data_IF_055601954732
#
_entry.id   IF_055601954732
#
_cell.length_a   1.000
_cell.length_b   1.000
_cell.length_c   1.000
_cell.angle_alpha   90.00
_cell.angle_beta   90.00
_cell.angle_gamma   90.00
#
_symmetry.space_group_name_H-M   'P 1'
#
loop_
_entity.id
_entity.type
_entity.pdbx_description
1 polymer ?
#
# COMPACT_ATOMS: atom_id res chain seq x y z
N UNK A 1 19.67 -5.88 -6.07
CA UNK A 1 19.28 -4.53 -5.43
C UNK A 1 19.45 -4.73 -4.09
N UNK A 2 19.92 -3.53 -3.28
CA UNK A 2 20.15 -3.50 -1.74
C UNK A 2 18.84 -3.15 -1.14
N UNK A 3 18.33 -4.48 0.08
CA UNK A 3 17.06 -3.71 0.99
C UNK A 3 16.91 -2.45 1.50
N UNK A 4 18.25 -2.09 1.88
CA UNK A 4 18.34 -0.57 2.17
C UNK A 4 17.54 0.68 0.99
N UNK A 5 18.63 0.64 0.37
CA UNK A 5 17.85 1.04 -0.94
C UNK A 5 16.28 1.23 -1.37
N UNK A 6 16.07 0.17 -1.36
CA UNK A 6 14.42 0.07 -1.46
C UNK A 6 13.74 0.43 -0.66
N UNK A 7 13.74 0.54 0.88
CA UNK A 7 12.98 0.71 1.80
C UNK A 7 13.11 2.32 1.89
N UNK A 8 13.92 2.72 1.76
CA UNK A 8 14.33 4.28 1.52
C UNK A 8 13.35 5.20 0.48
N UNK A 9 13.35 4.32 -0.54
CA UNK A 9 12.50 4.87 -2.00
C UNK A 9 11.37 4.51 -1.37
N UNK A 10 10.42 3.48 -0.92
CA UNK A 10 9.50 3.14 -0.45
C UNK A 10 9.05 4.46 0.59
N UNK A 11 10.03 4.38 1.72
CA UNK A 11 9.41 5.38 2.43
C UNK A 11 9.44 6.52 2.21
N UNK A 12 9.95 7.16 0.82
CA UNK A 12 10.11 8.59 0.54
C UNK A 12 8.81 9.03 -0.03
N UNK A 13 8.42 7.69 -0.95
CA UNK A 13 7.19 7.28 -1.96
C UNK A 13 5.91 7.78 -1.09
N UNK A 14 5.66 6.93 0.24
CA UNK A 14 4.94 7.18 1.14
C UNK A 14 4.73 8.54 1.69
N UNK A 15 5.98 9.01 2.22
CA UNK A 15 6.24 10.62 2.51
C UNK A 15 5.83 11.63 1.59
N UNK A 16 5.64 11.79 0.90
CA UNK A 16 5.30 11.97 -0.29
C UNK A 16 3.64 12.77 -0.07
N UNK A 17 3.23 11.79 -0.27
CA UNK A 17 1.63 11.61 0.08
C UNK A 17 1.22 11.28 1.69
N UNK A 18 2.30 12.13 2.29
CA UNK A 18 1.48 12.41 3.87
C UNK A 18 1.26 10.82 4.38
N UNK A 19 1.55 9.66 4.30
CA UNK A 19 1.42 8.18 4.55
C UNK A 19 2.79 7.81 5.49
N UNK A 20 2.46 6.52 6.50
CA UNK A 20 3.82 6.80 7.53
C UNK A 20 3.35 5.11 7.56
N UNK A 21 4.63 4.51 6.95
CA UNK A 21 4.21 3.28 7.28
C UNK A 21 5.38 2.73 8.62
N UNK A 22 4.61 1.49 8.77
CA UNK A 22 5.12 0.87 10.24
C UNK A 22 6.45 0.34 10.02
N UNK A 23 7.16 -0.31 10.82
CA UNK A 23 8.71 -1.16 10.05
C UNK A 23 7.77 -2.49 9.98
N UNK A 24 6.81 -3.18 10.63
CA UNK A 24 6.65 -4.44 9.92
C UNK A 24 5.81 -4.00 8.29
N UNK A 25 5.07 -3.25 7.96
CA UNK A 25 4.78 -2.53 6.96
C UNK A 25 5.93 -2.59 5.51
N UNK A 26 7.14 -1.96 6.15
CA UNK A 26 8.05 -1.93 5.16
C UNK A 26 9.01 -2.96 4.68
N UNK A 27 9.02 -3.77 6.45
CA UNK A 27 9.88 -5.26 6.15
C UNK A 27 8.38 -6.13 5.08
N UNK A 28 7.25 -6.24 5.20
CA UNK A 28 6.17 -7.06 3.79
C UNK A 28 6.83 -6.07 2.68
N UNK A 29 6.25 -5.23 2.90
CA UNK A 29 6.58 -4.48 1.44
C UNK A 29 7.40 -4.02 0.47
N UNK A 30 9.02 -4.41 1.24
CA UNK A 30 10.30 -4.94 0.71
C UNK A 30 10.60 -6.08 0.52
N UNK A 31 9.52 -7.18 0.75
CA UNK A 31 9.50 -8.51 0.70
C UNK A 31 8.72 -8.79 -0.73
N UNK A 32 7.85 -8.03 -0.75
CA UNK A 32 7.21 -7.89 -1.73
C UNK A 32 7.55 -7.32 -3.19
N UNK A 33 7.79 -6.51 -2.64
CA UNK A 33 9.05 -5.78 -3.96
C UNK A 33 10.18 -6.48 -3.98
N UNK A 34 11.10 -6.86 -3.64
CA UNK A 34 12.03 -7.70 -3.60
C UNK A 34 11.91 -8.13 -5.62
N UNK A 35 10.89 -9.31 -5.81
CA UNK A 35 10.52 -9.66 -6.96
C UNK A 35 10.34 -8.58 -8.51
N UNK A 36 10.14 -7.54 -8.00
CA UNK A 36 10.06 -6.33 -8.86
C UNK A 36 11.41 -5.92 -9.43
N UNK A 37 11.53 -5.37 -10.47
CA UNK A 37 12.99 -4.64 -10.93
C UNK A 37 13.23 -3.37 -10.45
N UNK A 38 14.47 -2.84 -10.74
CA UNK A 38 14.59 -0.98 -10.26
C UNK A 38 13.51 -0.23 -11.10
N UNK A 39 13.06 -0.63 -12.70
CA UNK A 39 11.92 0.35 -13.46
C UNK A 39 10.81 0.28 -13.02
N UNK A 40 10.42 -1.16 -12.42
CA UNK A 40 8.83 -1.35 -12.18
C UNK A 40 8.79 -0.31 -11.10
N UNK A 41 9.44 -0.44 -10.16
CA UNK A 41 9.34 -0.55 -8.65
C UNK A 41 8.67 1.02 -8.24
N UNK A 42 9.34 2.33 -8.93
CA UNK A 42 8.32 3.24 -9.02
C UNK A 42 6.78 3.30 -8.95
N UNK A 43 6.53 2.56 -10.61
CA UNK A 43 5.33 2.22 -10.59
C UNK A 43 4.22 1.41 -10.11
N UNK A 44 5.20 0.15 -9.33
CA UNK A 44 4.39 -0.40 -8.58
C UNK A 44 4.59 0.13 -6.66
N UNK A 45 5.27 0.69 -6.53
CA UNK A 45 4.71 1.85 -5.38
C UNK A 45 3.94 2.62 -5.27
N UNK A 46 3.89 3.55 -6.62
CA UNK A 46 2.70 4.41 -6.49
C UNK A 46 1.44 3.92 -6.89
N UNK A 47 1.27 2.18 -7.56
CA UNK A 47 0.09 1.88 -8.22
C UNK A 47 -0.30 1.44 -6.35
N UNK A 48 0.69 0.69 -5.69
CA UNK A 48 0.13 0.26 -4.30
C UNK A 48 -0.42 1.78 -3.51
N UNK A 49 0.35 2.71 -3.89
CA UNK A 49 -0.05 3.87 -3.09
C UNK A 49 -1.52 4.40 -3.42
N UNK A 50 -1.72 4.38 -4.60
CA UNK A 50 -2.82 4.71 -5.18
C UNK A 50 -3.89 3.79 -4.63
N UNK A 51 -3.50 2.25 -4.62
CA UNK A 51 -4.56 1.08 -4.09
C UNK A 51 -4.75 1.36 -2.41
N UNK A 52 -3.84 2.20 -1.90
CA UNK A 52 -3.59 2.48 -0.35
C UNK A 52 -4.47 3.35 -0.04
N UNK A 53 -4.58 4.41 -0.70
CA UNK A 53 -5.33 5.97 -0.26
C UNK A 53 -6.86 5.75 -1.23
N UNK A 54 -7.43 4.47 -1.78
CA UNK A 54 -8.88 3.82 -2.15
C UNK A 54 -9.23 3.17 -0.99
N UNK A 55 -8.28 2.95 -0.10
CA UNK A 55 -8.97 1.63 1.24
C UNK A 55 -9.07 2.90 2.23
N UNK A 56 -10.01 2.76 3.15
CA UNK A 56 -11.00 3.57 4.06
C UNK A 56 -10.04 3.27 5.37
N UNK A 57 -9.13 4.26 4.74
CA UNK A 57 -7.92 3.81 5.66
C UNK A 57 -8.31 5.22 7.10
N UNK A 58 -8.58 4.80 8.24
CA UNK A 58 -9.05 5.98 9.20
C UNK A 58 -7.65 6.88 9.58
N UNK A 59 -6.50 6.26 9.68
CA UNK A 59 -5.70 6.97 9.77
C UNK A 59 -4.70 6.91 8.79
N UNK A 60 -3.09 8.29 8.79
CA UNK A 60 -2.23 7.93 7.91
C UNK A 60 -1.05 7.12 8.32
N UNK A 61 -1.46 6.31 8.84
CA UNK A 61 -0.70 5.33 9.69
C UNK A 61 -0.54 4.02 8.89
N UNK A 62 0.14 3.55 8.07
CA UNK A 62 -0.14 2.03 7.38
C UNK A 62 0.30 1.31 8.07
N UNK A 63 -0.91 0.14 8.10
CA UNK A 63 -0.15 -0.97 8.74
C UNK A 63 0.11 -2.19 7.73
N UNK A 64 0.47 -3.21 8.23
CA UNK A 64 0.73 -4.37 7.82
C UNK A 64 -0.43 -4.85 6.96
N UNK A 65 -1.57 -4.86 7.77
CA UNK A 65 -2.60 -4.86 6.62
C UNK A 65 -3.55 -4.65 5.45
N UNK A 66 -3.29 -2.89 5.71
CA UNK A 66 -3.44 -1.99 4.62
C UNK A 66 -2.20 -2.68 3.01
N UNK A 67 -1.05 -2.48 3.72
CA UNK A 67 0.19 -2.96 2.43
C UNK A 67 -0.56 -4.28 1.82
N UNK A 68 -0.14 -5.43 2.84
CA UNK A 68 -1.50 -6.78 2.20
C UNK A 68 -2.42 -6.34 1.18
N UNK A 69 -3.51 -5.57 1.94
CA UNK A 69 -4.29 -5.44 0.55
C UNK A 69 -4.10 -4.79 -0.35
N UNK A 70 -3.07 -3.74 -0.83
CA UNK A 70 -2.98 -3.10 -1.51
C UNK A 70 -1.86 -3.94 -2.76
N UNK A 71 -0.90 -5.05 -1.85
CA UNK A 71 -0.36 -5.74 -2.92
C UNK A 71 -1.23 -7.07 -3.44
N UNK A 72 -2.32 -7.08 -2.75
CA UNK A 72 -3.34 -8.15 -3.47
C UNK A 72 -4.04 -7.80 -4.46
N UNK A 73 -4.57 -6.14 -4.50
CA UNK A 73 -5.61 -5.53 -5.31
C UNK A 73 -4.46 -5.02 -6.71
N UNK A 74 -3.22 -5.03 -6.54
CA UNK A 74 -1.99 -4.75 -7.46
C UNK A 74 -1.97 -6.54 -8.04
N UNK A 75 -2.13 -7.23 -7.17
CA UNK A 75 -1.74 -8.54 -8.25
C UNK A 75 -2.93 -9.37 -8.67
N UNK A 76 -4.52 -9.29 -8.37
CA UNK A 76 -5.60 -9.47 -8.65
C UNK A 76 -6.00 -8.53 -9.65
N UNK A 77 -4.79 -7.51 -9.99
CA UNK A 77 -6.09 -6.78 -11.67
C UNK A 77 -6.02 -7.52 -12.99
N UNK A 78 -5.93 -8.81 -12.97
CA UNK A 78 -6.39 -9.71 -14.25
C UNK A 78 -7.83 -10.72 -13.40
N UNK A 79 -9.19 -10.04 -13.65
CA UNK A 79 -10.03 -10.92 -13.58
C UNK A 79 -11.04 -10.16 -12.43
N UNK A 80 -12.17 -9.39 -12.56
CA UNK A 80 -12.93 -9.39 -12.25
C UNK A 80 -13.86 -9.19 -11.08
N UNK A 81 -14.22 -8.34 -10.66
CA UNK A 81 -15.76 -8.28 -9.70
C UNK A 81 -15.71 -9.13 -8.36
N UNK A 82 -15.48 -8.23 -6.72
CA UNK A 82 -16.61 -8.06 -6.19
C UNK A 82 -16.50 -7.08 -4.82
N UNK A 83 -16.70 -6.09 -5.52
CA UNK A 83 -17.48 -5.07 -4.15
C UNK A 83 -17.05 -5.06 -2.71
N UNK A 84 -16.13 -4.53 -2.03
CA UNK A 84 -16.49 -4.28 -0.97
C UNK A 84 -16.01 -2.77 -0.38
N UNK A 85 -17.68 -2.56 -0.40
CA UNK A 85 -18.14 -1.88 0.54
C UNK A 85 -18.06 -2.39 2.05
N UNK A 86 -17.18 -2.32 2.73
CA UNK A 86 -17.05 -2.34 3.56
C UNK A 86 -16.61 -0.73 4.58
N UNK A 87 -17.84 -0.51 5.64
CA UNK A 87 -17.41 0.09 6.62
C UNK A 87 -17.72 1.92 6.62
N UNK A 88 -18.14 2.70 5.96
CA UNK A 88 -18.44 3.71 6.94
C UNK A 88 -19.63 3.49 8.08
N UNK A 89 -19.13 3.80 9.13
CA UNK A 89 -19.92 3.38 10.70
C UNK A 89 -21.05 4.42 10.38
N UNK A 90 -22.11 3.77 10.74
CA UNK A 90 -23.54 4.26 10.77
C UNK A 90 -23.66 5.05 12.56
N UNK A 91 -23.05 5.97 12.66
CA UNK A 91 -23.37 7.04 13.61
C UNK A 91 -23.00 8.78 13.23
N UNK A 92 -23.63 8.73 12.17
CA UNK A 92 -23.54 10.56 11.64
C UNK A 92 -25.33 10.65 11.28
N UNK A 93 -26.00 10.64 12.03
CA UNK A 93 -27.77 10.62 12.65
C UNK A 93 -27.32 11.43 13.71
N UNK A 94 -28.08 12.92 13.45
CA UNK A 94 -28.45 13.45 14.75
C UNK A 94 -29.26 12.67 16.03
#
# INVERSE_FOLDING_TARGET
MAPERLRSRALSAFKLRGLLLRGEAIKYLTEALQSVSEVELEDALEKIIDAVEKQPLSSNMIERSAVEAAVQECSQSVDETMYVDTDFPPWRCC
#
